data_IF_475410580348
#
_entry.id   IF_475410580348
#
_cell.length_a   1.000
_cell.length_b   1.000
_cell.length_c   1.000
_cell.angle_alpha   90.00
_cell.angle_beta   90.00
_cell.angle_gamma   90.00
#
_symmetry.space_group_name_H-M   'P 1'
#
loop_
_entity.id
_entity.type
_entity.pdbx_description
1 polymer ?
#
# COMPACT_ATOMS: atom_id res chain seq x y z
N UNK A 1 0.02 -36.64 -10.50
CA UNK A 1 0.35 -36.53 -9.10
C UNK A 1 0.39 -35.13 -9.71
N UNK A 2 -1.06 -34.79 -9.52
CA UNK A 2 -1.73 -33.44 -9.85
C UNK A 2 -1.23 -32.50 -8.32
N UNK A 3 0.02 -31.38 -8.83
CA UNK A 3 0.06 -30.71 -6.99
C UNK A 3 -0.91 -30.29 -6.89
N UNK A 4 -1.56 -30.60 -5.35
CA UNK A 4 -2.57 -29.40 -4.99
C UNK A 4 -2.32 -27.97 -5.50
N UNK A 5 -3.28 -26.70 -5.91
CA UNK A 5 -2.97 -25.57 -6.28
C UNK A 5 -3.34 -25.50 -5.27
N UNK A 6 -1.98 -24.48 -4.64
CA UNK A 6 -1.80 -24.26 -3.29
C UNK A 6 -2.93 -23.06 -3.09
N UNK A 7 -4.07 -23.72 -1.88
CA UNK A 7 -4.85 -22.97 -1.18
C UNK A 7 -4.31 -21.05 -1.13
N UNK A 8 -5.54 -20.83 -1.80
CA UNK A 8 -5.79 -19.18 -2.00
C UNK A 8 -5.40 -18.62 -1.03
N UNK A 9 -4.38 -18.38 -0.55
CA UNK A 9 -3.70 -17.74 1.01
C UNK A 9 -4.62 -15.85 0.77
N UNK A 10 -5.52 -15.97 2.10
CA UNK A 10 -6.25 -15.04 1.99
C UNK A 10 -5.28 -14.14 2.00
N UNK A 11 -5.50 -13.01 1.03
CA UNK A 11 -4.83 -12.00 0.99
C UNK A 11 -5.43 -11.09 1.51
N UNK A 12 -4.90 -10.24 2.81
CA UNK A 12 -5.56 -9.38 3.84
C UNK A 12 -5.50 -8.32 2.65
N UNK A 13 -6.35 -7.65 1.97
CA UNK A 13 -6.58 -6.81 0.71
C UNK A 13 -6.57 -5.64 1.67
N UNK A 14 -5.34 -5.16 1.79
CA UNK A 14 -4.86 -3.74 2.65
C UNK A 14 -6.16 -2.14 1.74
N UNK A 15 -6.84 -1.79 2.62
CA UNK A 15 -7.29 -0.39 2.08
C UNK A 15 -6.54 0.67 1.22
N UNK A 16 -6.29 1.65 0.73
CA UNK A 16 -5.28 2.67 0.40
C UNK A 16 -4.80 3.45 1.34
N UNK A 17 -5.47 3.29 2.62
CA UNK A 17 -5.05 4.11 3.72
C UNK A 17 -4.34 3.17 4.29
N UNK A 18 -4.67 1.93 4.60
CA UNK A 18 -3.24 0.93 5.34
C UNK A 18 -1.93 1.15 4.27
N UNK A 19 -2.37 0.41 3.05
CA UNK A 19 -1.60 0.66 2.37
C UNK A 19 -0.32 1.92 1.90
N UNK A 20 -0.74 3.36 2.53
CA UNK A 20 -0.58 4.29 2.32
C UNK A 20 0.33 4.48 3.89
N UNK A 21 0.21 3.66 4.68
CA UNK A 21 0.51 3.91 6.62
C UNK A 21 1.53 3.17 6.02
N UNK A 22 1.32 2.10 5.73
CA UNK A 22 2.97 0.50 5.24
C UNK A 22 3.48 1.55 4.76
N UNK A 23 3.41 2.32 3.03
CA UNK A 23 4.65 2.69 2.58
C UNK A 23 5.44 4.24 3.57
N UNK A 24 4.60 4.55 4.44
CA UNK A 24 5.28 5.54 5.63
C UNK A 24 6.19 5.21 6.47
N UNK A 25 5.79 4.06 6.89
CA UNK A 25 6.85 3.11 8.22
C UNK A 25 8.27 2.51 6.80
N UNK A 26 8.01 2.23 5.77
CA UNK A 26 8.97 1.78 4.93
C UNK A 26 9.40 3.14 4.36
N UNK A 27 9.20 4.19 4.04
CA UNK A 27 9.89 5.59 4.12
C UNK A 27 10.84 5.80 5.26
N UNK A 28 10.13 6.02 6.33
CA UNK A 28 10.88 6.20 7.42
C UNK A 28 12.14 5.24 7.35
N UNK A 29 12.05 3.99 7.50
CA UNK A 29 12.73 3.05 7.48
C UNK A 29 14.36 2.80 6.31
N UNK A 30 13.87 3.36 5.35
CA UNK A 30 15.17 3.97 4.29
C UNK A 30 15.07 4.92 4.24
N UNK A 31 14.76 6.10 4.94
CA UNK A 31 15.45 7.43 4.98
C UNK A 31 16.48 7.40 6.68
N UNK A 32 16.25 6.23 7.37
CA UNK A 32 17.16 6.08 8.34
C UNK A 32 18.25 5.20 7.97
N UNK A 33 18.11 4.51 6.99
CA UNK A 33 19.48 3.63 5.81
C UNK A 33 20.39 4.57 5.63
N UNK A 34 19.89 5.33 4.33
CA UNK A 34 20.40 6.53 4.00
C UNK A 34 20.93 7.46 5.00
N UNK A 35 20.44 7.93 6.09
CA UNK A 35 21.50 8.69 7.05
C UNK A 35 22.59 7.70 7.84
N UNK A 36 22.13 6.63 8.27
CA UNK A 36 23.20 5.88 8.60
C UNK A 36 24.07 5.69 7.59
N UNK A 37 24.33 5.00 6.50
CA UNK A 37 24.86 5.14 5.05
C UNK A 37 25.93 6.67 4.72
N UNK A 38 25.14 7.53 4.76
CA UNK A 38 25.93 9.09 4.37
C UNK A 38 26.91 9.46 5.51
N UNK A 39 26.47 8.97 7.08
CA UNK A 39 27.65 9.06 8.46
C UNK A 39 29.09 7.75 8.47
N UNK A 40 28.96 7.12 7.05
CA UNK A 40 30.03 6.37 7.84
C UNK A 40 31.37 7.16 7.01
N UNK A 41 32.45 5.89 7.81
CA UNK A 41 33.81 7.09 7.20
C UNK A 41 34.14 6.87 5.19
N UNK A 42 33.70 5.93 4.80
CA UNK A 42 33.38 5.23 3.24
C UNK A 42 32.23 5.13 3.00
N UNK A 43 31.02 6.16 2.54
CA UNK A 43 29.75 5.71 2.25
C UNK A 43 29.96 5.31 0.88
N UNK A 44 29.02 4.17 0.59
CA UNK A 44 28.66 3.45 -0.28
C UNK A 44 27.92 3.99 -1.51
N UNK A 45 28.46 4.71 -2.44
CA UNK A 45 27.90 6.12 -3.18
C UNK A 45 26.62 4.92 -4.29
N UNK A 46 27.17 4.13 -4.85
CA UNK A 46 26.11 3.59 -5.43
C UNK A 46 24.64 2.74 -4.60
N UNK A 47 25.04 2.29 -3.30
CA UNK A 47 23.71 2.13 -2.66
C UNK A 47 22.95 3.41 -1.80
N UNK A 48 23.53 4.64 -1.86
CA UNK A 48 23.08 5.49 -1.22
C UNK A 48 22.17 6.10 -2.49
N UNK A 49 22.63 6.03 -3.88
CA UNK A 49 21.62 6.54 -4.95
C UNK A 49 20.55 5.43 -4.88
N UNK A 50 20.73 4.34 -5.01
CA UNK A 50 19.81 3.41 -5.05
C UNK A 50 18.93 3.29 -4.11
N UNK A 51 19.03 3.95 -2.68
CA UNK A 51 18.15 4.09 -1.43
C UNK A 51 17.48 5.41 -1.88
N UNK A 52 17.88 6.50 -2.07
CA UNK A 52 17.24 7.63 -2.55
C UNK A 52 16.48 7.75 -3.74
N UNK A 53 16.24 6.70 -5.04
CA UNK A 53 15.40 6.14 -5.86
C UNK A 53 14.77 5.43 -5.43
N UNK A 54 14.83 4.81 -4.09
CA UNK A 54 13.56 3.76 -3.66
C UNK A 54 12.79 4.63 -2.62
N UNK A 55 13.39 5.50 -2.40
CA UNK A 55 13.19 6.78 -0.94
C UNK A 55 11.66 7.59 -2.07
N UNK A 56 12.05 7.83 -2.95
CA UNK A 56 11.18 8.60 -4.31
C UNK A 56 10.14 8.23 -4.64
N UNK A 57 10.59 7.06 -5.12
CA UNK A 57 9.87 6.16 -5.67
C UNK A 57 8.04 5.57 -4.64
N UNK A 58 8.63 5.61 -2.73
CA UNK A 58 8.28 5.36 -1.96
C UNK A 58 7.13 6.53 -1.57
N UNK A 59 7.62 7.46 -1.38
CA UNK A 59 6.85 8.74 -1.66
C UNK A 59 5.58 9.26 -2.63
N UNK A 60 6.14 8.88 -4.04
CA UNK A 60 5.45 9.33 -5.04
C UNK A 60 3.66 7.87 -4.91
N UNK A 61 4.55 6.92 -4.63
CA UNK A 61 3.67 5.49 -4.16
C UNK A 61 2.52 6.47 -3.04
N UNK A 62 3.18 6.39 -1.69
CA UNK A 62 2.54 7.00 -0.80
C UNK A 62 1.72 8.35 -0.79
N UNK A 63 1.84 9.22 -1.52
CA UNK A 63 0.92 10.25 -1.36
C UNK A 63 -0.04 9.93 -2.70
N UNK A 64 0.07 8.92 -3.91
CA UNK A 64 -1.05 8.33 -4.63
C UNK A 64 -1.91 7.97 -3.66
N UNK A 65 -1.76 7.00 -2.89
CA UNK A 65 -2.54 5.75 -1.79
C UNK A 65 -3.50 6.80 -1.14
N UNK A 66 -3.17 8.53 -0.64
CA UNK A 66 -3.51 8.95 0.30
C UNK A 66 -4.41 9.88 -0.59
N UNK A 67 -4.25 10.39 -2.08
CA UNK A 67 -5.20 10.68 -2.73
C UNK A 67 -6.34 9.78 -3.14
N UNK A 68 -5.98 8.73 -3.13
CA UNK A 68 -7.15 7.66 -3.55
C UNK A 68 -7.98 7.39 -2.50
N UNK A 69 -7.11 7.48 -0.87
CA UNK A 69 -8.25 7.50 -0.31
C UNK A 69 -9.33 8.30 -0.06
N UNK A 70 -8.46 9.94 -0.05
CA UNK A 70 -9.59 10.61 0.18
C UNK A 70 -10.51 11.13 -1.18
N UNK A 71 -10.41 10.59 -1.84
CA UNK A 71 -11.91 10.24 -3.34
C UNK A 71 -12.40 9.54 -3.00
N UNK A 72 -12.00 8.14 -2.90
CA UNK A 72 -12.93 7.03 -2.25
C UNK A 72 -13.83 7.65 -0.85
N UNK A 73 -13.34 8.20 -0.20
CA UNK A 73 -13.97 8.95 1.14
C UNK A 73 -14.90 9.99 0.67
N UNK A 74 -14.60 10.95 -0.35
CA UNK A 74 -15.32 11.78 -1.04
C UNK A 74 -16.83 11.25 -1.61
N UNK A 75 -16.65 10.33 -2.86
CA UNK A 75 -17.52 9.53 -3.33
C UNK A 75 -18.62 8.68 -2.22
N UNK A 76 -17.88 7.96 -1.24
CA UNK A 76 -18.68 7.92 -0.24
C UNK A 76 -19.33 8.32 0.31
N UNK A 77 -19.24 9.43 0.64
CA UNK A 77 -19.74 10.68 1.64
C UNK A 77 -20.97 10.88 0.56
N UNK A 78 -20.86 11.17 -0.72
CA UNK A 78 -21.57 11.81 -1.97
C UNK A 78 -22.79 10.83 -2.15
N UNK A 79 -22.19 9.13 -2.36
CA UNK A 79 -23.46 8.19 -3.17
C UNK A 79 -23.47 7.49 -2.42
N UNK A 80 -23.27 7.74 -0.73
CA UNK A 80 -23.29 6.52 0.22
C UNK A 80 -21.66 4.97 0.24
N UNK A 81 -21.81 4.37 0.44
CA UNK A 81 -21.11 3.10 1.06
C UNK A 81 -21.84 1.77 0.30
N UNK A 82 -21.00 1.52 -1.29
CA UNK A 82 -22.15 0.37 -1.59
C UNK A 82 -21.83 -1.01 -0.36
N UNK A 83 -21.00 -1.19 0.33
CA UNK A 83 -21.23 -1.69 1.68
C UNK A 83 -21.92 -2.08 2.58
N UNK A 84 -23.55 -2.44 2.13
CA UNK A 84 -24.50 -3.38 2.42
C UNK A 84 -25.26 -3.70 1.41
N UNK A 85 -24.95 -5.05 1.28
CA UNK A 85 -26.04 -6.05 0.87
C UNK A 85 -26.91 -6.17 1.84
N UNK A 86 -28.49 -5.30 1.84
CA UNK A 86 -29.19 -6.57 2.96
C UNK A 86 -28.90 -8.11 2.28
N UNK A 87 -28.81 -8.21 3.36
CA UNK A 87 -28.41 -10.36 3.84
C UNK A 87 -30.11 -10.96 3.47
N UNK A 88 -30.97 -10.60 2.89
CA UNK A 88 -31.95 -11.13 2.58
C UNK A 88 -32.68 -11.12 1.30
N UNK A 89 -32.00 -10.55 0.13
CA UNK A 89 -32.39 -10.68 -1.10
C UNK A 89 -31.86 -11.38 -2.06
N UNK A 90 -31.59 -12.84 -1.73
CA UNK A 90 -31.07 -13.59 -2.58
C UNK A 90 -31.81 -13.42 -4.32
N UNK A 91 -31.91 -13.44 -5.03
CA UNK A 91 -32.04 -13.23 -6.48
C UNK A 91 -32.58 -14.26 -6.84
N UNK A 92 -34.31 -14.86 -6.97
CA UNK A 92 -34.66 -15.89 -7.44
C UNK A 92 -34.77 -15.39 -8.59
N UNK A 93 -33.90 -15.91 -9.63
CA UNK A 93 -34.48 -16.12 -10.96
C UNK A 93 -35.42 -16.98 -11.34
N UNK A 94 -36.60 -16.35 -11.52
CA UNK A 94 -37.92 -17.62 -12.13
C UNK A 94 -37.68 -17.52 -13.82
#
# INVERSE_FOLDING_TARGET
MTEPRPDTADYDLLTFGEVAARLSEELAAATAELDGLRQQASPDTDRIRRLEQRIELLKSSGDRYRQEQRTNESFNRRFGSLVDPPSDRRPQWR
#
